data_IF_145458547972
#
_entry.id   IF_145458547972
#
_cell.length_a   1.000
_cell.length_b   1.000
_cell.length_c   1.000
_cell.angle_alpha   90.00
_cell.angle_beta   90.00
_cell.angle_gamma   90.00
#
_symmetry.space_group_name_H-M   'P 1'
#
loop_
_entity.id
_entity.type
_entity.pdbx_description
1 polymer ?
#
# COMPACT_ATOMS: atom_id res chain seq x y z
N UNK A 1 -2.58 -9.28 20.54
CA UNK A 1 -0.98 -9.07 21.08
C UNK A 1 0.09 -9.48 20.50
N UNK A 2 0.08 -10.21 19.75
CA UNK A 2 1.68 -10.98 19.20
C UNK A 2 1.65 -10.51 18.14
N UNK A 3 0.58 -9.82 17.10
CA UNK A 3 0.94 -8.92 16.07
C UNK A 3 1.54 -7.51 16.78
N UNK A 4 0.74 -7.21 17.52
CA UNK A 4 1.90 -6.40 18.49
C UNK A 4 2.89 -6.03 18.17
N UNK A 5 3.09 -6.92 19.30
CA UNK A 5 4.54 -7.04 19.70
C UNK A 5 5.83 -8.13 18.69
N UNK A 6 5.04 -8.16 17.40
CA UNK A 6 5.43 -8.57 16.46
C UNK A 6 6.19 -7.30 15.82
N UNK A 7 4.90 -6.37 15.75
CA UNK A 7 5.12 -4.89 14.92
C UNK A 7 6.43 -4.36 15.99
N UNK A 8 6.37 -3.82 16.98
CA UNK A 8 6.86 -3.52 18.28
C UNK A 8 8.38 -4.02 18.19
N UNK A 9 8.82 -5.45 18.13
CA UNK A 9 10.23 -6.37 17.45
C UNK A 9 10.33 -5.59 16.37
N UNK A 10 9.82 -5.84 15.39
CA UNK A 10 10.45 -5.26 13.58
C UNK A 10 10.45 -3.50 13.76
N UNK A 11 10.14 -2.55 14.48
CA UNK A 11 10.33 -1.03 14.66
C UNK A 11 11.48 -0.95 15.38
N UNK A 12 12.10 -2.04 16.09
CA UNK A 12 13.46 -1.93 17.13
C UNK A 12 14.48 -2.27 15.99
N UNK A 13 14.69 -2.79 15.17
CA UNK A 13 15.43 -4.09 14.53
C UNK A 13 15.77 -3.70 12.98
N UNK A 14 14.55 -3.40 12.28
CA UNK A 14 14.42 -3.08 10.67
C UNK A 14 14.49 -1.52 10.66
N UNK A 15 15.13 -1.28 8.98
CA UNK A 15 15.12 -0.02 8.62
C UNK A 15 13.65 0.52 8.18
N UNK A 16 13.78 1.64 8.78
CA UNK A 16 11.90 2.85 8.49
C UNK A 16 11.11 2.73 7.47
N UNK A 17 12.51 2.31 6.34
CA UNK A 17 11.65 1.38 4.86
C UNK A 17 10.90 0.05 5.05
N UNK A 18 11.51 -1.07 5.87
CA UNK A 18 11.21 -2.51 5.79
C UNK A 18 9.76 -2.15 6.79
N UNK A 19 9.75 -1.25 7.83
CA UNK A 19 8.54 -1.15 8.62
C UNK A 19 7.41 -0.57 8.37
N UNK A 20 7.90 0.54 6.82
CA UNK A 20 6.78 0.94 6.36
C UNK A 20 6.03 -0.07 5.73
N UNK A 21 6.44 -0.61 4.73
CA UNK A 21 6.21 -1.61 3.90
C UNK A 21 5.49 -2.83 4.73
N UNK A 22 5.76 -2.91 5.95
CA UNK A 22 4.84 -4.37 6.52
C UNK A 22 4.31 -3.45 7.19
N UNK A 23 4.14 -2.22 7.91
CA UNK A 23 2.44 -1.97 8.14
C UNK A 23 1.55 -1.34 6.69
N UNK A 24 1.98 -1.16 5.53
CA UNK A 24 1.25 -1.02 4.62
C UNK A 24 0.55 -2.26 4.05
N UNK A 25 1.67 -3.37 3.89
CA UNK A 25 0.98 -4.54 4.10
C UNK A 25 -0.16 -5.30 4.97
N UNK A 26 0.11 -5.50 6.41
CA UNK A 26 -0.49 -5.77 7.30
C UNK A 26 -1.61 -4.87 7.36
N UNK A 27 -2.09 -3.70 6.75
CA UNK A 27 -3.21 -3.00 6.98
C UNK A 27 -4.29 -3.06 5.66
N UNK A 28 -3.41 -2.86 4.29
CA UNK A 28 -4.27 -3.67 3.19
C UNK A 28 -4.87 -5.09 3.55
N UNK A 29 -4.25 -5.98 3.66
CA UNK A 29 -3.98 -7.44 3.69
C UNK A 29 -5.57 -7.70 5.32
N UNK A 30 -5.37 -7.06 6.25
CA UNK A 30 -6.11 -7.19 7.68
C UNK A 30 -7.46 -7.15 7.23
N UNK A 31 -7.82 -6.67 6.48
CA UNK A 31 -9.62 -7.41 5.97
C UNK A 31 -9.61 -9.21 5.36
N UNK A 32 -8.92 -9.17 4.29
CA UNK A 32 -9.00 -10.61 4.27
C UNK A 32 -8.18 -11.73 5.06
N UNK A 33 -7.38 -11.29 6.34
CA UNK A 33 -7.20 -12.16 7.33
C UNK A 33 -8.29 -12.06 7.90
N UNK A 34 -9.29 -11.09 8.02
CA UNK A 34 -10.48 -11.05 9.23
C UNK A 34 -11.30 -12.12 8.45
N UNK A 35 -11.91 -12.35 7.08
CA UNK A 35 -12.53 -12.98 6.32
C UNK A 35 -12.01 -14.41 6.40
N UNK A 36 -10.64 -14.56 6.12
CA UNK A 36 -10.35 -15.85 6.98
C UNK A 36 -10.31 -16.77 7.85
N UNK A 37 -9.88 -15.52 8.93
CA UNK A 37 -10.03 -16.34 10.49
C UNK A 37 -12.07 -16.19 10.09
N UNK A 38 -12.64 -15.42 10.18
CA UNK A 38 -14.33 -15.89 10.44
C UNK A 38 -14.68 -16.63 9.33
N UNK A 39 -14.12 -17.13 8.13
CA UNK A 39 -14.37 -18.70 7.54
C UNK A 39 -13.54 -20.03 7.87
N UNK A 40 -12.57 -19.73 9.05
CA UNK A 40 -11.78 -20.74 9.77
C UNK A 40 -10.59 -21.73 8.98
N UNK A 41 -10.31 -21.01 8.24
CA UNK A 41 -9.24 -21.29 7.45
C UNK A 41 -8.01 -20.59 8.00
N UNK A 42 -7.58 -21.12 9.13
CA UNK A 42 -6.16 -20.59 9.52
C UNK A 42 -4.84 -20.79 9.22
N UNK A 43 -5.15 -22.33 8.49
CA UNK A 43 -3.22 -21.76 7.28
C UNK A 43 -3.71 -20.53 6.34
N UNK A 44 -4.20 -20.47 6.09
CA UNK A 44 -4.29 -18.91 4.75
C UNK A 44 -3.68 -17.91 5.19
N UNK A 45 -3.70 -17.67 6.73
CA UNK A 45 -3.40 -16.62 7.27
C UNK A 45 -2.22 -15.78 6.71
N UNK A 46 -0.56 -17.25 7.18
CA UNK A 46 0.40 -16.89 6.96
C UNK A 46 0.84 -16.88 5.34
N UNK A 47 -0.01 -17.50 4.85
CA UNK A 47 0.33 -17.05 3.05
C UNK A 47 -0.45 -15.90 3.04
N UNK A 48 -1.58 -15.72 3.32
CA UNK A 48 -1.62 -13.73 3.06
C UNK A 48 -1.27 -13.03 3.49
N UNK A 49 -0.31 -12.99 4.65
CA UNK A 49 0.69 -12.07 5.27
C UNK A 49 1.86 -11.84 4.15
N UNK A 50 2.19 -13.44 4.24
CA UNK A 50 3.63 -13.41 2.91
C UNK A 50 3.28 -12.99 2.02
N UNK A 51 2.51 -13.27 1.62
CA UNK A 51 2.20 -12.76 -0.14
C UNK A 51 1.70 -11.57 -0.26
N UNK A 52 0.48 -10.76 0.91
CA UNK A 52 0.71 -9.33 0.82
C UNK A 52 2.26 -8.53 0.86
N UNK A 53 3.13 -8.98 2.08
CA UNK A 53 4.55 -8.39 1.76
C UNK A 53 5.33 -8.46 0.72
N UNK A 54 5.17 -9.47 0.20
CA UNK A 54 6.04 -9.68 -1.15
C UNK A 54 5.64 -8.55 -2.39
N UNK A 55 3.94 -8.62 -2.37
CA UNK A 55 3.28 -7.59 -3.31
C UNK A 55 3.51 -6.15 -3.07
N UNK A 56 3.78 -5.64 -1.15
CA UNK A 56 4.22 -4.34 -1.56
C UNK A 56 6.01 -4.07 -1.75
N UNK A 57 6.68 -4.90 -1.20
CA UNK A 57 7.83 -4.87 -1.22
C UNK A 57 7.83 -4.59 -3.18
N UNK A 58 7.57 -5.47 -4.05
CA UNK A 58 7.55 -5.40 -5.38
C UNK A 58 6.96 -4.17 -6.10
N UNK A 59 5.50 -3.66 -6.08
CA UNK A 59 5.49 -2.00 -5.62
C UNK A 59 6.64 -1.11 -5.40
N UNK A 60 6.86 -1.29 -4.42
CA UNK A 60 8.17 -0.57 -4.05
C UNK A 60 9.56 -0.49 -4.85
N UNK A 61 9.78 -1.94 -5.46
CA UNK A 61 11.11 -2.02 -6.05
C UNK A 61 10.60 -1.69 -7.43
N UNK A 62 9.86 -1.90 -8.06
CA UNK A 62 9.32 -1.13 -9.19
C UNK A 62 9.55 0.19 -9.20
N UNK A 63 8.37 0.55 -8.30
CA UNK A 63 8.95 2.31 -8.49
C UNK A 63 10.22 2.18 -8.25
N UNK A 64 11.42 2.09 -7.59
CA UNK A 64 12.84 1.88 -7.50
C UNK A 64 13.15 2.04 -8.74
N UNK A 65 12.94 0.74 -9.25
CA UNK A 65 13.56 1.21 -10.76
C UNK A 65 13.38 2.17 -12.02
N UNK A 66 11.78 1.90 -11.53
CA UNK A 66 11.83 3.32 -12.55
C UNK A 66 12.39 4.64 -11.95
N UNK A 67 12.22 5.11 -10.84
CA UNK A 67 12.83 6.07 -10.46
C UNK A 67 14.08 6.25 -11.02
N UNK A 68 15.14 4.98 -10.74
CA UNK A 68 16.78 5.25 -11.43
C UNK A 68 16.36 5.64 -12.85
N UNK A 69 15.60 4.87 -13.41
CA UNK A 69 15.73 5.04 -15.05
C UNK A 69 15.17 6.10 -15.56
N UNK A 70 14.59 7.25 -14.79
CA UNK A 70 14.57 8.77 -14.90
C UNK A 70 15.06 9.51 -14.42
N UNK A 71 16.02 8.60 -13.74
CA UNK A 71 16.84 10.33 -12.80
C UNK A 71 18.21 9.55 -13.12
N UNK A 72 18.72 8.46 -13.65
CA UNK A 72 20.07 8.38 -14.75
C UNK A 72 20.34 9.14 -15.58
N UNK A 73 19.41 9.85 -16.36
CA UNK A 73 20.03 10.83 -17.35
C UNK A 73 19.71 11.85 -16.74
N UNK A 74 19.84 12.78 -15.53
CA UNK A 74 19.17 14.27 -15.21
C UNK A 74 20.35 14.74 -14.33
N UNK A 75 20.99 14.53 -13.32
CA UNK A 75 21.19 15.02 -11.79
C UNK A 75 22.34 14.26 -11.20
N UNK A 76 23.36 15.09 -11.18
CA UNK A 76 24.26 15.09 -9.95
C UNK A 76 23.18 15.26 -8.66
N UNK A 77 22.30 15.22 -8.56
CA UNK A 77 21.02 15.36 -7.28
C UNK A 77 20.79 14.23 -6.41
N UNK A 78 20.97 13.36 -5.66
CA UNK A 78 20.83 12.60 -4.66
C UNK A 78 19.51 12.38 -4.14
N UNK A 79 18.43 12.25 -5.08
CA UNK A 79 16.93 11.80 -4.30
C UNK A 79 17.11 11.52 -3.36
N UNK A 80 15.98 11.62 -2.59
CA UNK A 80 16.22 11.04 -0.83
C UNK A 80 14.88 10.22 -1.65
N UNK A 81 15.18 9.07 -1.75
CA UNK A 81 14.85 7.85 -2.44
C UNK A 81 13.44 7.42 -0.85
N UNK A 82 14.23 7.59 0.15
CA UNK A 82 13.55 7.67 1.24
C UNK A 82 12.39 7.92 1.69
N UNK A 83 12.09 9.46 1.64
CA UNK A 83 11.03 10.56 1.22
C UNK A 83 9.93 10.44 0.29
N UNK A 84 10.22 9.88 -0.74
CA UNK A 84 9.87 9.55 -1.76
C UNK A 84 8.07 8.58 -1.71
N UNK A 85 8.70 7.82 -1.33
CA UNK A 85 7.44 5.91 -0.71
C UNK A 85 6.60 7.26 0.00
N UNK A 86 4.74 6.95 -0.85
CA UNK A 86 3.80 7.40 0.41
C UNK A 86 3.03 6.54 0.03
N UNK A 87 3.39 5.24 0.53
CA UNK A 87 1.66 4.39 0.37
C UNK A 87 0.91 4.42 1.82
N UNK A 88 1.01 5.42 2.93
CA UNK A 88 0.44 5.52 3.89
C UNK A 88 -0.69 5.80 3.55
N UNK A 89 -1.54 6.68 2.70
CA UNK A 89 -3.05 6.33 2.38
C UNK A 89 -3.32 4.99 1.78
N UNK A 90 -2.94 4.03 1.30
CA UNK A 90 -3.52 2.53 1.49
C UNK A 90 -3.64 1.82 2.49
N UNK A 91 -2.14 2.12 3.28
CA UNK A 91 -2.34 1.80 4.36
C UNK A 91 -3.79 1.65 5.18
N UNK A 92 -4.27 3.03 5.38
CA UNK A 92 -5.55 3.80 5.81
C UNK A 92 -7.01 3.62 5.23
N UNK A 93 -6.66 3.48 3.83
CA UNK A 93 -7.50 2.42 3.07
C UNK A 93 -7.52 1.17 3.51
N UNK A 94 -6.89 0.50 3.79
CA UNK A 94 -7.43 -1.36 4.35
C UNK A 94 -8.00 -1.37 5.84
N UNK A 95 -7.30 0.09 6.64
CA UNK A 95 -8.10 0.18 7.83
C UNK A 95 -9.74 0.45 7.07
N UNK A 96 -9.55 1.48 6.75
CA UNK A 96 -11.24 1.76 6.41
C UNK A 96 -12.11 0.78 6.11
N UNK A 97 -11.66 -0.12 5.32
CA UNK A 97 -12.25 -1.65 4.76
C UNK A 97 -12.33 -2.46 5.89
N UNK A 98 -10.96 -2.74 6.84
CA UNK A 98 -11.25 -3.60 7.64
C UNK A 98 -12.41 -3.26 8.58
N UNK A 99 -12.49 -1.93 9.22
CA UNK A 99 -13.83 -1.45 10.21
C UNK A 99 -15.21 -1.35 9.09
N UNK A 100 -15.75 -1.60 8.43
CA UNK A 100 -16.42 -1.76 7.07
C UNK A 100 -16.78 -3.12 7.00
N UNK A 101 -15.89 -4.50 7.04
CA UNK A 101 -16.09 -5.44 7.36
C UNK A 101 -16.39 -6.06 8.48
N UNK A 102 -15.57 -5.10 9.83
CA UNK A 102 -16.44 -5.56 11.19
C UNK A 102 -17.88 -5.17 11.55
N UNK A 103 -17.78 -3.98 11.06
CA UNK A 103 -19.67 -3.65 11.00
C UNK A 103 -20.07 -4.47 10.58
N UNK A 104 -20.23 -5.15 9.05
CA UNK A 104 -20.99 -5.73 8.40
C UNK A 104 -21.04 -7.13 9.22
N UNK A 105 -20.09 -7.83 9.55
CA UNK A 105 -20.06 -8.70 10.85
C UNK A 105 -20.90 -9.18 11.61
N UNK A 106 -21.09 -7.78 12.10
CA UNK A 106 -21.22 -7.63 14.17
C UNK A 106 -22.71 -6.94 13.86
N UNK A 107 -22.95 -6.29 12.79
CA UNK A 107 -24.41 -5.38 12.97
C UNK A 107 -25.75 -5.56 12.11
N UNK A 108 -26.22 -7.18 12.00
CA UNK A 108 -26.79 -7.62 11.34
C UNK A 108 -26.38 -7.69 9.67
N UNK A 109 -26.14 -9.13 9.38
CA UNK A 109 -25.79 -8.99 8.09
C UNK A 109 -26.55 -8.85 6.57
N UNK A 110 -26.02 -8.10 6.18
CA UNK A 110 -26.60 -7.47 4.45
C UNK A 110 -26.73 -6.07 4.76
N UNK A 111 -26.67 -5.31 5.57
CA UNK A 111 -26.40 -3.80 6.10
C UNK A 111 -25.58 -3.27 4.67
N UNK A 112 -25.11 -3.59 4.42
CA UNK A 112 -24.36 -3.29 3.40
C UNK A 112 -24.29 -4.23 2.06
N UNK A 113 -25.11 -3.98 1.22
CA UNK A 113 -24.99 -4.53 0.25
C UNK A 113 -24.55 -3.96 -1.18
N UNK A 114 -24.06 -2.96 -1.12
CA UNK A 114 -23.08 -2.68 -1.96
C UNK A 114 -21.40 -2.69 -1.21
N UNK A 115 -21.38 -3.02 0.10
CA UNK A 115 -19.70 -3.43 0.42
C UNK A 115 -19.11 -3.15 -0.52
N UNK A 116 -18.44 -4.58 -1.03
CA UNK A 116 -17.95 -4.49 -2.02
C UNK A 116 -17.91 -3.72 -3.17
N UNK A 117 -18.46 -2.38 -3.80
CA UNK A 117 -18.00 -1.68 -4.31
C UNK A 117 -17.72 -0.39 -3.96
N UNK A 118 -18.27 0.19 -2.29
CA UNK A 118 -17.20 0.74 -1.59
C UNK A 118 -15.99 0.40 -1.02
N UNK A 119 -15.58 -0.79 -1.22
CA UNK A 119 -14.41 -1.51 -0.69
C UNK A 119 -13.56 -1.01 -1.39
N UNK A 120 -14.01 -1.06 -3.00
CA UNK A 120 -13.10 -1.08 -3.96
C UNK A 120 -13.32 0.65 -4.41
N UNK A 121 -13.79 1.60 -4.27
CA UNK A 121 -13.38 2.42 -4.31
C UNK A 121 -12.53 3.13 -3.45
N UNK A 122 -12.99 2.75 -2.28
CA UNK A 122 -11.83 2.99 -1.33
C UNK A 122 -10.56 2.82 -1.78
N UNK A 123 -9.76 1.87 -2.24
CA UNK A 123 -8.75 1.26 -2.52
C UNK A 123 -7.95 1.86 -3.62
N UNK A 124 -8.68 2.14 -4.28
CA UNK A 124 -8.81 2.89 -6.12
C UNK A 124 -8.54 4.36 -5.38
N UNK A 125 -9.02 4.72 -4.49
CA UNK A 125 -8.56 6.07 -4.33
C UNK A 125 -7.51 6.44 -3.41
N UNK A 126 -7.18 5.73 -2.35
CA UNK A 126 -6.14 5.83 -1.77
C UNK A 126 -4.87 5.13 -2.29
N UNK A 127 -5.26 4.41 -3.81
CA UNK A 127 -3.90 4.26 -4.92
C UNK A 127 -3.72 5.42 -5.74
N UNK A 128 -4.57 6.25 -6.01
CA UNK A 128 -4.87 7.34 -6.68
C UNK A 128 -3.77 8.44 -5.91
N UNK A 129 -4.11 8.85 -4.40
CA UNK A 129 -3.78 9.56 -3.96
C UNK A 129 -2.25 9.29 -3.32
N UNK A 130 -1.53 7.96 -3.27
CA UNK A 130 -0.22 7.09 -2.79
C UNK A 130 0.79 7.75 -3.79
N UNK A 131 -0.33 7.42 -5.34
CA UNK A 131 0.53 8.17 -6.46
C UNK A 131 0.89 9.59 -6.43
N UNK A 132 -0.10 9.71 -6.17
CA UNK A 132 -0.11 12.21 -6.50
C UNK A 132 0.59 12.44 -5.39
N UNK A 133 0.74 11.93 -3.96
CA UNK A 133 1.88 12.17 -3.02
C UNK A 133 3.16 11.94 -3.28
N UNK A 134 3.59 10.64 -4.28
CA UNK A 134 4.71 10.28 -4.88
C UNK A 134 5.20 11.90 -6.30
N UNK A 135 3.97 11.73 -6.95
CA UNK A 135 4.35 13.19 -7.83
C UNK A 135 4.66 14.36 -7.14
N UNK A 136 3.92 14.75 -6.12
CA UNK A 136 4.47 16.08 -5.20
C UNK A 136 5.70 16.10 -4.39
N UNK A 137 6.45 14.64 -4.13
CA UNK A 137 7.20 14.77 -3.45
C UNK A 137 8.88 14.73 -4.82
N UNK A 138 8.23 14.60 -5.86
CA UNK A 138 8.90 14.49 -6.97
C UNK A 138 9.85 15.70 -7.75
N UNK A 139 8.62 16.39 -7.67
CA UNK A 139 8.44 18.26 -7.73
C UNK A 139 8.79 18.76 -6.71
N UNK A 140 8.76 18.29 -5.22
CA UNK A 140 9.72 19.09 -4.62
C UNK A 140 11.05 18.88 -4.75
N UNK A 141 11.68 17.84 -5.49
CA UNK A 141 13.13 17.88 -5.32
C UNK A 141 13.69 17.74 -6.56
N UNK A 142 12.86 18.01 -8.12
CA UNK A 142 13.47 17.87 -9.27
C UNK A 142 12.93 19.48 -10.01
N UNK A 143 12.16 20.30 -8.98
CA UNK A 143 11.50 21.33 -9.92
C UNK A 143 10.83 20.82 -10.81
N UNK A 144 10.32 20.13 -11.55
CA UNK A 144 9.32 19.95 -12.67
C UNK A 144 8.17 18.76 -12.94
N UNK A 145 6.94 20.02 -12.70
CA UNK A 145 5.84 19.22 -12.00
C UNK A 145 5.65 18.50 -13.44
N UNK A 146 5.50 18.65 -14.63
CA UNK A 146 5.13 18.05 -15.68
C UNK A 146 5.95 16.68 -16.01
N UNK A 147 7.11 16.44 -15.57
CA UNK A 147 7.62 15.41 -15.32
C UNK A 147 7.55 14.69 -14.07
N UNK A 148 7.30 15.35 -12.86
CA UNK A 148 6.79 14.63 -11.82
C UNK A 148 5.52 13.87 -11.46
N UNK A 149 4.72 14.90 -12.19
CA UNK A 149 3.10 14.01 -12.25
C UNK A 149 2.83 12.85 -13.71
N UNK A 150 3.57 13.26 -14.88
CA UNK A 150 3.36 12.46 -15.68
C UNK A 150 4.17 10.80 -15.20
N UNK A 151 5.29 11.11 -14.60
CA UNK A 151 6.15 9.48 -14.34
C UNK A 151 5.40 9.10 -13.17
N UNK A 152 4.87 10.10 -12.20
CA UNK A 152 3.98 9.34 -11.17
C UNK A 152 2.84 8.64 -11.57
N UNK A 153 2.08 9.26 -12.95
CA UNK A 153 0.68 8.19 -13.21
C UNK A 153 1.22 7.47 -13.78
N UNK A 154 1.72 7.31 -14.83
CA UNK A 154 2.69 6.17 -15.37
C UNK A 154 3.01 5.15 -14.85
N UNK A 155 3.83 5.35 -13.49
CA UNK A 155 4.21 4.48 -12.34
C UNK A 155 2.91 3.30 -11.97
N UNK A 156 1.78 4.22 -11.26
CA UNK A 156 0.87 4.38 -10.55
C UNK A 156 -0.13 3.23 -11.67
N UNK A 157 -0.01 3.19 -13.05
CA UNK A 157 -0.86 2.66 -14.17
C UNK A 157 0.09 1.43 -14.31
N UNK A 158 1.20 1.27 -14.18
CA UNK A 158 1.84 0.39 -14.53
C UNK A 158 1.69 -0.44 -13.31
N UNK A 159 2.38 -0.48 -12.15
CA UNK A 159 2.48 -1.37 -10.71
C UNK A 159 1.05 -1.62 -10.39
N UNK A 160 -0.45 -0.46 -10.80
CA UNK A 160 -1.92 -1.05 -10.85
C UNK A 160 -2.27 -2.42 -11.73
N UNK A 161 -1.92 -2.50 -13.15
CA UNK A 161 -1.76 -3.05 -14.19
C UNK A 161 -1.24 -4.86 -13.58
N UNK A 162 -0.06 -4.25 -13.19
CA UNK A 162 1.23 -6.03 -13.12
C UNK A 162 0.60 -6.57 -11.53
N UNK A 163 0.46 -5.39 -10.46
CA UNK A 163 0.64 -6.32 -9.05
C UNK A 163 -1.05 -4.89 -8.82
N UNK A 164 -2.00 -5.35 -9.03
CA UNK A 164 -3.23 -4.58 -8.44
C UNK A 164 -3.48 -4.56 -6.88
N UNK A 165 -3.55 -3.50 -6.34
CA UNK A 165 -4.53 -3.51 -4.70
C UNK A 165 -5.02 -4.71 -4.05
N UNK A 166 -5.46 -5.49 -3.59
CA UNK A 166 -6.16 -6.43 -3.26
C UNK A 166 -7.54 -5.60 -3.10
N UNK A 167 -8.84 -6.06 -4.05
CA UNK A 167 -9.59 -5.49 -4.40
C UNK A 167 -10.85 -6.28 -4.00
#
# INVERSE_FOLDING_TARGET
MIFLCALGYFTLNFSAVVVKLFIVSASLYAPYLLSVLMAGYTQLLSVLLLGGFIRVTLWFAIEIILLKIVTIPKSGSKLNISKLFNFMPLAFGGWLVFFLRLLDYFMFGGFLYYRRIFEQILVIMAWIFSYYLLSKNINEQLGNTLLAYSFSILTGTITFVLLPPPL
#
